data_IF_188757281684
#
_entry.id   IF_188757281684
#
_cell.length_a   1.000
_cell.length_b   1.000
_cell.length_c   1.000
_cell.angle_alpha   90.00
_cell.angle_beta   90.00
_cell.angle_gamma   90.00
#
_symmetry.space_group_name_H-M   'P 1'
#
loop_
_entity.id
_entity.type
_entity.pdbx_description
1 polymer ?
#
# COMPACT_ATOMS: atom_id res chain seq x y z
N UNK A 1 6.49 11.43 -24.68
CA UNK A 1 5.83 9.87 -24.10
C UNK A 1 6.70 10.14 -22.50
N UNK A 2 5.07 9.54 -21.81
CA UNK A 2 5.85 9.20 -20.11
C UNK A 2 5.50 8.04 -20.27
N UNK A 3 6.35 7.19 -19.12
CA UNK A 3 6.30 5.97 -19.03
C UNK A 3 5.91 5.95 -17.56
N UNK A 4 4.40 4.99 -17.78
CA UNK A 4 3.96 5.05 -16.63
C UNK A 4 4.65 3.93 -15.84
N UNK A 5 4.75 3.74 -14.49
CA UNK A 5 4.90 2.60 -13.25
C UNK A 5 3.49 1.42 -13.87
N UNK A 6 4.44 0.60 -13.93
CA UNK A 6 3.59 -0.58 -14.21
C UNK A 6 3.98 -1.87 -13.35
N UNK A 7 3.42 -2.53 -12.59
CA UNK A 7 3.72 -3.52 -11.58
C UNK A 7 3.11 -4.80 -12.71
N UNK A 8 4.03 -5.84 -12.13
CA UNK A 8 3.88 -7.61 -12.88
C UNK A 8 3.84 -8.33 -11.13
N UNK A 9 3.47 -9.42 -11.26
CA UNK A 9 3.73 -10.42 -10.33
C UNK A 9 5.12 -10.10 -9.80
N UNK A 10 6.09 -10.28 -10.50
CA UNK A 10 7.54 -10.25 -10.48
C UNK A 10 8.54 -9.09 -10.12
N UNK A 11 7.52 -7.70 -10.32
CA UNK A 11 8.23 -6.53 -10.42
C UNK A 11 7.48 -5.59 -10.56
N UNK A 12 7.71 -4.92 -9.41
CA UNK A 12 7.43 -3.69 -9.81
C UNK A 12 7.08 -3.04 -7.84
N UNK A 13 6.32 -1.97 -7.73
CA UNK A 13 5.88 -1.59 -6.01
C UNK A 13 4.90 -0.84 -6.18
N UNK A 14 4.38 -0.99 -4.77
CA UNK A 14 2.86 -0.25 -4.48
C UNK A 14 3.17 1.13 -3.28
N UNK A 15 2.59 1.86 -3.59
CA UNK A 15 2.71 2.85 -2.52
C UNK A 15 1.77 2.72 -1.10
N UNK A 16 2.43 3.41 0.08
CA UNK A 16 1.62 2.99 1.27
C UNK A 16 1.87 4.19 2.22
N UNK A 17 0.72 3.79 3.23
CA UNK A 17 0.63 5.07 3.87
C UNK A 17 0.07 4.46 5.08
N UNK A 18 0.51 4.96 6.21
CA UNK A 18 0.80 4.16 7.61
C UNK A 18 0.29 5.26 8.59
N UNK A 19 -1.21 5.36 8.93
CA UNK A 19 -1.49 7.05 9.69
C UNK A 19 -2.81 6.48 10.50
N UNK A 20 -2.71 7.31 11.53
CA UNK A 20 -3.89 7.47 12.59
C UNK A 20 -5.08 8.10 12.38
N UNK A 21 -6.14 7.70 12.32
CA UNK A 21 -7.68 8.79 12.59
C UNK A 21 -8.36 8.52 13.68
N UNK A 22 -8.43 9.54 14.35
CA UNK A 22 -9.38 8.77 15.90
C UNK A 22 -8.57 8.18 16.36
N UNK A 23 -9.11 6.61 16.86
CA UNK A 23 -8.72 6.17 17.74
C UNK A 23 -7.86 4.80 16.89
N UNK A 24 -7.55 4.77 15.64
CA UNK A 24 -7.45 3.82 15.38
C UNK A 24 -6.14 3.77 14.20
N UNK A 25 -5.30 2.90 13.86
CA UNK A 25 -4.31 3.15 12.88
C UNK A 25 -5.01 2.53 11.70
N UNK A 26 -4.05 3.02 10.56
CA UNK A 26 -4.88 2.37 9.13
C UNK A 26 -3.13 2.51 8.07
N UNK A 27 -3.23 1.04 7.81
CA UNK A 27 -2.06 0.72 6.53
C UNK A 27 -3.21 0.79 5.57
N UNK A 28 -2.80 1.52 4.43
CA UNK A 28 -3.14 2.40 2.94
C UNK A 28 -2.43 1.48 1.93
N UNK A 29 -2.82 0.86 1.14
CA UNK A 29 -1.61 0.62 -0.15
C UNK A 29 -2.53 1.08 -1.03
N UNK A 30 -1.64 2.13 -2.15
CA UNK A 30 -2.47 3.06 -3.12
C UNK A 30 -3.07 1.72 -4.60
N UNK A 31 -1.84 1.56 -4.83
CA UNK A 31 -2.33 0.36 -6.25
C UNK A 31 -3.34 -0.32 -6.14
N UNK A 32 -3.43 -0.79 -5.10
CA UNK A 32 -4.37 -2.33 -4.71
C UNK A 32 -5.42 -1.74 -4.07
N UNK A 33 -5.78 -0.96 -3.66
CA UNK A 33 -7.02 -0.22 -2.72
C UNK A 33 -7.12 -1.13 -1.59
N UNK A 34 -6.30 -1.24 -0.95
CA UNK A 34 -6.49 -2.16 0.32
C UNK A 34 -6.02 -1.20 1.56
N UNK A 35 -6.82 -1.23 2.14
CA UNK A 35 -6.72 -0.77 3.63
C UNK A 35 -6.99 -1.88 4.86
N UNK A 36 -6.31 -1.78 5.92
CA UNK A 36 -6.16 -2.47 6.83
C UNK A 36 -5.93 -1.55 8.54
N UNK A 37 -6.82 -2.18 9.20
CA UNK A 37 -6.71 -1.10 10.59
C UNK A 37 -5.78 -2.11 11.74
N UNK A 38 -5.19 -1.38 12.66
CA UNK A 38 -4.52 -1.78 13.63
C UNK A 38 -4.53 -1.33 15.08
N UNK A 39 -4.62 -1.62 16.46
CA UNK A 39 -4.75 -0.98 17.54
C UNK A 39 -3.02 -0.14 17.35
N UNK A 40 -2.19 -0.03 16.53
CA UNK A 40 -0.95 0.11 16.72
C UNK A 40 -0.47 0.49 15.58
N UNK A 41 0.31 1.26 15.03
CA UNK A 41 1.39 1.38 13.27
C UNK A 41 1.42 0.04 13.38
N UNK A 42 2.45 -0.16 14.19
CA UNK A 42 2.81 -1.78 13.75
C UNK A 42 2.33 -2.90 13.30
N UNK A 43 0.96 -2.82 14.08
CA UNK A 43 -0.05 -3.83 13.58
C UNK A 43 -0.38 -3.16 12.44
N UNK A 44 -0.53 -1.89 12.16
CA UNK A 44 -1.25 -1.65 10.55
C UNK A 44 -0.43 -2.12 9.59
N UNK A 45 0.47 -1.86 9.83
CA UNK A 45 1.97 -2.61 9.01
C UNK A 45 1.88 -3.75 8.83
N UNK A 46 1.83 -4.66 9.63
CA UNK A 46 1.64 -5.70 9.73
C UNK A 46 0.74 -6.60 8.41
N UNK A 47 -0.65 -6.19 9.49
CA UNK A 47 -1.52 -6.41 8.49
C UNK A 47 -1.58 -6.13 7.21
N UNK A 48 -1.32 -4.72 6.66
CA UNK A 48 -0.67 -4.54 5.38
C UNK A 48 -0.43 -5.39 4.72
N UNK A 49 1.19 -5.30 5.10
CA UNK A 49 2.12 -6.31 4.49
C UNK A 49 1.69 -8.12 3.93
N UNK A 50 0.62 -8.34 4.79
CA UNK A 50 -0.13 -9.61 5.05
C UNK A 50 -1.13 -9.53 3.98
N UNK A 51 -2.07 -8.53 3.91
CA UNK A 51 -2.69 -8.17 3.08
C UNK A 51 -2.10 -7.84 1.55
N UNK A 52 -1.20 -7.16 1.33
CA UNK A 52 -0.64 -7.22 0.18
C UNK A 52 -0.06 -8.35 -0.43
N UNK A 53 0.64 -9.44 0.47
CA UNK A 53 1.03 -10.64 0.40
C UNK A 53 -0.38 -11.56 -0.32
N UNK A 54 -1.21 -11.50 0.29
CA UNK A 54 -2.20 -12.68 -0.08
C UNK A 54 -2.88 -11.94 -1.14
N UNK A 55 -3.10 -10.52 -1.65
CA UNK A 55 -3.45 -10.47 -2.80
C UNK A 55 -2.33 -10.16 -4.21
N UNK A 56 -1.45 -10.34 -3.67
CA UNK A 56 -0.46 -10.95 -5.01
C UNK A 56 -0.33 -12.60 -4.95
N UNK A 57 -0.63 -13.25 -3.83
CA UNK A 57 -0.72 -14.65 -4.40
C UNK A 57 -2.12 -15.35 -5.50
N UNK A 58 -3.21 -14.40 -4.57
CA UNK A 58 -4.26 -14.73 -5.09
C UNK A 58 -4.26 -14.15 -6.60
N UNK A 59 -3.32 -13.26 -7.54
CA UNK A 59 -3.55 -12.98 -8.62
C UNK A 59 -2.85 -13.45 -9.26
N UNK A 60 -1.69 -14.50 -8.51
CA UNK A 60 -0.63 -15.19 -9.02
C UNK A 60 -1.59 -16.50 -9.57
N UNK A 61 -2.30 -16.88 -8.31
CA UNK A 61 -3.09 -18.22 -9.15
C UNK A 61 -4.27 -18.19 -9.81
N UNK A 62 -4.59 -16.88 -10.06
CA UNK A 62 -5.73 -16.75 -11.10
C UNK A 62 -5.70 -16.27 -11.99
N UNK A 63 -3.77 -16.21 -12.23
CA UNK A 63 -3.66 -15.29 -13.40
C UNK A 63 -3.83 -14.15 -14.00
N UNK A 64 -4.35 -13.08 -12.76
CA UNK A 64 -4.87 -11.87 -13.60
C UNK A 64 -4.81 -11.27 -14.37
N UNK A 65 -4.86 -10.46 -14.42
CA UNK A 65 -4.52 -9.33 -15.94
C UNK A 65 -4.01 -8.12 -15.00
N UNK A 66 -3.18 -7.66 -16.03
CA UNK A 66 -1.62 -6.25 -15.17
C UNK A 66 -2.76 -5.40 -14.48
N UNK A 67 -4.04 -4.73 -15.07
CA UNK A 67 -4.75 -4.09 -14.24
C UNK A 67 -5.10 -4.10 -12.54
N UNK A 68 -5.09 -5.51 -12.35
CA UNK A 68 -5.25 -6.04 -11.28
C UNK A 68 -4.41 -5.54 -9.70
N UNK A 69 -2.83 -5.70 -10.45
CA UNK A 69 -1.86 -4.65 -9.48
C UNK A 69 -1.77 -3.53 -10.10
N UNK A 70 -2.36 -2.24 -10.87
CA UNK A 70 -2.26 -1.22 -11.21
C UNK A 70 -3.23 -0.72 -11.23
N UNK A 71 -4.26 -0.53 -10.05
CA UNK A 71 -5.16 -0.34 -10.07
C UNK A 71 -5.35 1.43 -10.14
N UNK A 72 -6.90 2.29 -10.26
CA UNK A 72 -6.33 3.82 -9.56
C UNK A 72 -6.76 3.91 -8.36
N UNK A 73 -5.89 4.08 -7.30
CA UNK A 73 -5.93 4.35 -6.33
C UNK A 73 -7.23 5.47 -5.54
N UNK A 74 -7.97 5.21 -4.79
CA UNK A 74 -8.80 6.26 -4.32
C UNK A 74 -8.07 7.43 -3.88
N UNK A 75 -9.32 8.59 -4.41
CA UNK A 75 -8.22 10.23 -4.67
C UNK A 75 -8.23 10.78 -2.85
N UNK A 76 -8.61 10.17 -1.69
CA UNK A 76 -8.60 10.25 -0.56
C UNK A 76 -6.90 10.09 -0.13
N UNK A 77 -6.50 8.87 -0.88
CA UNK A 77 -4.97 8.44 -0.27
C UNK A 77 -3.87 9.19 -1.81
N UNK A 78 -4.29 9.24 -2.30
CA UNK A 78 -3.76 10.16 -3.71
C UNK A 78 -3.20 11.74 -3.27
N UNK A 79 -4.46 11.94 -2.71
CA UNK A 79 -4.11 13.24 -1.75
C UNK A 79 -3.36 12.99 -0.79
N UNK A 80 -3.78 12.32 0.26
CA UNK A 80 -2.49 12.25 1.31
C UNK A 80 -1.24 12.18 0.40
N UNK A 81 -0.89 11.27 0.11
CA UNK A 81 0.15 10.80 -0.46
C UNK A 81 0.99 12.24 -1.43
N UNK A 82 0.34 13.10 -2.16
CA UNK A 82 1.11 14.39 -3.01
C UNK A 82 1.20 15.43 -2.02
N UNK A 83 0.53 15.21 -0.78
CA UNK A 83 0.92 16.21 0.51
C UNK A 83 1.92 15.36 0.98
N UNK A 84 2.25 14.76 1.25
CA UNK A 84 3.28 13.97 1.62
C UNK A 84 4.85 14.20 0.88
N UNK A 85 4.41 14.31 -0.18
CA UNK A 85 5.02 14.26 -1.03
C UNK A 85 5.88 16.03 -1.16
N UNK A 86 5.27 16.75 -0.63
CA UNK A 86 5.25 18.49 -0.57
C UNK A 86 5.63 18.78 0.64
N UNK A 87 5.83 18.03 1.49
CA UNK A 87 5.88 18.19 3.08
C UNK A 87 4.92 19.08 3.30
N UNK A 88 3.78 19.16 3.24
CA UNK A 88 2.51 19.53 4.07
C UNK A 88 1.66 18.41 5.11
N UNK A 89 1.02 19.53 6.06
CA UNK A 89 0.78 18.84 6.77
C UNK A 89 -0.93 18.06 6.63
N UNK A 90 -1.13 17.15 7.12
CA UNK A 90 -2.52 16.42 7.33
C UNK A 90 -3.47 16.36 7.50
N UNK A 91 -4.64 17.61 7.75
CA UNK A 91 -5.39 17.18 9.04
C UNK A 91 -5.48 16.58 9.51
N UNK A 92 -6.37 16.15 10.70
CA UNK A 92 -6.54 15.40 11.06
C UNK A 92 -6.31 13.66 11.73
N UNK A 93 -4.89 13.80 11.03
CA UNK A 93 -4.44 12.23 10.83
C UNK A 93 -2.86 12.81 11.33
N UNK A 94 -2.23 11.22 11.50
CA UNK A 94 -0.90 11.39 11.81
C UNK A 94 -0.78 10.41 11.51
N UNK A 95 1.07 10.74 10.73
CA UNK A 95 1.40 9.56 9.87
C UNK A 95 2.52 9.42 10.31
N UNK A 96 2.53 7.96 10.34
CA UNK A 96 3.47 7.31 11.19
C UNK A 96 4.74 6.67 10.00
N UNK A 97 4.51 6.30 8.62
CA UNK A 97 5.03 6.11 7.84
C UNK A 97 4.66 5.77 6.54
N UNK A 98 5.33 6.40 5.39
CA UNK A 98 4.54 6.40 4.24
C UNK A 98 6.25 5.84 2.78
N UNK A 99 5.39 5.32 2.04
CA UNK A 99 6.95 5.08 1.13
C UNK A 99 6.48 3.97 0.01
N UNK A 100 7.02 2.81 -0.38
CA UNK A 100 6.98 1.56 -1.31
C UNK A 100 7.41 0.70 -1.28
N UNK A 101 6.33 -0.07 -0.88
CA UNK A 101 6.97 -1.51 -1.14
C UNK A 101 7.10 -2.42 -2.03
N UNK A 102 7.86 -2.95 -2.38
CA UNK A 102 8.86 -3.79 -3.67
C UNK A 102 8.15 -4.72 -3.43
N UNK A 103 8.07 -4.82 -5.11
CA UNK A 103 7.10 -6.04 -5.53
C UNK A 103 8.36 -7.65 -5.80
N UNK A 104 7.97 -8.72 -5.89
CA UNK A 104 6.82 -9.60 -4.81
C UNK A 104 7.58 -9.10 -3.26
N UNK A 105 6.67 -9.19 -2.62
CA UNK A 105 6.83 -9.15 -1.43
C UNK A 105 7.54 -10.46 -0.82
N UNK A 106 8.73 -10.54 -0.20
CA UNK A 106 9.09 -11.94 0.43
C UNK A 106 9.23 -11.73 1.54
N UNK A 107 8.88 -12.47 2.30
CA UNK A 107 8.53 -12.59 4.04
C UNK A 107 9.94 -13.32 4.29
N UNK A 108 10.41 -12.82 5.58
CA UNK A 108 11.34 -13.78 6.10
C UNK A 108 11.55 -15.19 6.82
N UNK A 109 11.19 -15.97 5.89
CA UNK A 109 10.59 -17.07 6.06
C UNK A 109 11.52 -18.10 6.40
N UNK A 110 12.00 -19.02 7.58
CA UNK A 110 12.85 -19.80 7.40
C UNK A 110 12.86 -20.68 6.53
N UNK A 111 14.29 -21.09 6.33
CA UNK A 111 14.56 -22.17 4.93
C UNK A 111 14.87 -23.10 6.08
#
# INVERSE_FOLDING_TARGET
MKLKHRNTIQRGFVRFIIFREKDAWYGACLEFNIVESGDTPQEAMLLLNEAVEGYLESARKIKARPHILNQQPDPEYTTMWNKLQEHKKIPSREIYAFGNLNLPIYTLAPR
#
